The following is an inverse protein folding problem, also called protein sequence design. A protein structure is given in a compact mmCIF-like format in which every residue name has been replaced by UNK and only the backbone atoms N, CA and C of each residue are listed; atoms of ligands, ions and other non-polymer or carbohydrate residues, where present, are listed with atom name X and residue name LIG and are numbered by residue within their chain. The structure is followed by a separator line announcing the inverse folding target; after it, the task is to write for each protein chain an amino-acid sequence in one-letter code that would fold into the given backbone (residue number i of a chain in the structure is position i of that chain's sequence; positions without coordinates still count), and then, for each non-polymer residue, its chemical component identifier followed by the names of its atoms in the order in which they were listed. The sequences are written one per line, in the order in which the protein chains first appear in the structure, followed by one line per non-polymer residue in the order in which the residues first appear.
data_IF_353489836873
#
_entry.id   IF_353489836873
#
_cell.length_a   1.000
_cell.length_b   1.000
_cell.length_c   1.000
_cell.angle_alpha   90.00
_cell.angle_beta   90.00
_cell.angle_gamma   90.00
#
_symmetry.space_group_name_H-M   'P 1'
#
loop_
_entity.id
_entity.type
_entity.pdbx_description
1 polymer ?
#
# COMPACT_ATOMS: atom_id res chain seq x y z
N UNK A 1 -6.69 -38.22 24.88
CA UNK A 1 -8.69 -37.43 24.27
C UNK A 1 -8.35 -37.18 23.25
N UNK A 2 -9.40 -37.50 22.70
CA UNK A 2 -10.01 -37.24 21.50
C UNK A 2 -10.85 -35.68 20.97
N UNK A 3 -10.30 -34.77 20.32
CA UNK A 3 -11.58 -33.64 20.08
C UNK A 3 -12.60 -33.86 19.34
N UNK A 4 -13.77 -33.53 20.07
CA UNK A 4 -15.39 -33.97 19.25
C UNK A 4 -14.83 -33.14 17.33
N UNK A 5 -15.60 -33.49 17.09
CA UNK A 5 -15.46 -32.77 15.42
C UNK A 5 -15.83 -31.14 15.61
N UNK A 6 -16.92 -30.85 16.82
CA UNK A 6 -17.53 -29.88 16.48
C UNK A 6 -16.13 -28.60 17.51
N UNK A 7 -15.26 -29.45 18.29
CA UNK A 7 -14.35 -28.53 18.89
C UNK A 7 -12.82 -28.12 17.67
N UNK A 8 -13.13 -29.00 16.94
CA UNK A 8 -12.34 -28.45 15.89
C UNK A 8 -12.40 -27.92 14.55
N UNK A 9 -14.38 -27.19 14.44
CA UNK A 9 -15.01 -26.29 14.01
C UNK A 9 -14.67 -25.02 14.56
N UNK A 10 -15.10 -24.92 15.96
CA UNK A 10 -14.98 -24.06 16.49
C UNK A 10 -13.16 -22.89 16.66
N UNK A 11 -12.25 -23.92 16.74
CA UNK A 11 -10.93 -23.90 17.13
C UNK A 11 -10.59 -23.10 15.42
N UNK A 12 -10.79 -23.59 14.32
CA UNK A 12 -10.84 -23.02 12.79
C UNK A 12 -11.60 -21.92 12.70
N UNK A 13 -12.78 -21.42 13.16
CA UNK A 13 -13.53 -20.57 13.26
C UNK A 13 -12.49 -19.05 13.91
N UNK A 14 -11.96 -19.85 15.27
CA UNK A 14 -11.75 -18.72 15.92
C UNK A 14 -10.15 -18.02 14.93
N UNK A 15 -9.67 -19.06 14.50
CA UNK A 15 -8.41 -18.57 13.90
C UNK A 15 -8.49 -17.90 12.92
N UNK A 16 -9.77 -18.23 11.81
CA UNK A 16 -9.92 -17.67 10.48
C UNK A 16 -10.46 -15.77 11.03
N UNK A 17 -10.68 -15.96 11.70
CA UNK A 17 -11.65 -14.33 13.07
C UNK A 17 -10.35 -13.52 13.21
N UNK A 18 -9.34 -14.16 13.87
CA UNK A 18 -8.19 -13.90 14.04
C UNK A 18 -7.59 -13.41 12.81
N UNK A 19 -7.19 -14.19 11.90
CA UNK A 19 -6.63 -13.61 10.60
C UNK A 19 -7.26 -12.72 9.98
N UNK A 20 -8.41 -12.68 10.11
CA UNK A 20 -9.08 -11.73 9.06
C UNK A 20 -9.23 -10.63 9.83
N UNK A 21 -8.90 -10.30 11.17
CA UNK A 21 -8.64 -8.81 11.65
C UNK A 21 -7.59 -8.76 11.74
N UNK A 22 -6.38 -9.26 11.91
CA UNK A 22 -4.91 -9.22 11.39
C UNK A 22 -4.79 -8.74 10.01
N UNK A 23 -5.20 -9.03 9.12
CA UNK A 23 -5.52 -8.80 7.99
C UNK A 23 -5.97 -6.85 8.06
N UNK A 24 -7.04 -6.66 8.26
CA UNK A 24 -7.64 -5.79 8.33
C UNK A 24 -7.12 -4.77 8.94
N UNK A 25 -5.96 -4.97 10.07
CA UNK A 25 -5.20 -4.30 10.78
C UNK A 25 -4.29 -3.79 9.47
N UNK A 26 -3.51 -5.15 8.99
CA UNK A 26 -2.54 -4.52 7.77
C UNK A 26 -2.89 -3.63 7.09
N UNK A 27 -4.51 -4.10 6.69
CA UNK A 27 -4.52 -2.90 5.31
C UNK A 27 -5.14 -1.53 5.98
N UNK A 28 -5.10 -1.73 7.09
CA UNK A 28 -5.76 -0.14 7.38
C UNK A 28 -4.39 0.61 8.07
N UNK A 29 -3.44 0.32 8.35
CA UNK A 29 -2.58 0.71 8.98
C UNK A 29 -1.03 0.73 7.94
N UNK A 30 -0.45 -0.86 7.36
CA UNK A 30 0.07 -0.27 6.54
C UNK A 30 0.32 0.22 5.55
N UNK A 31 -0.80 0.81 4.93
CA UNK A 31 -1.28 1.50 3.95
C UNK A 31 -1.24 3.29 4.09
N UNK A 32 -2.44 3.63 5.70
CA UNK A 32 -1.42 4.62 6.12
C UNK A 32 0.00 5.28 6.56
N UNK A 33 0.69 4.09 6.49
CA UNK A 33 2.21 4.59 6.80
C UNK A 33 2.68 4.54 5.49
N UNK A 34 2.74 3.51 4.55
CA UNK A 34 3.38 3.53 3.26
C UNK A 34 2.96 4.64 2.48
N UNK A 35 1.56 4.94 2.01
CA UNK A 35 0.76 6.19 1.53
C UNK A 35 -0.30 6.86 2.01
N UNK A 36 0.14 7.16 3.08
CA UNK A 36 -0.07 8.85 3.61
C UNK A 36 -0.39 9.47 2.78
N UNK A 37 -1.76 10.47 2.72
CA UNK A 37 -1.63 11.47 2.23
C UNK A 37 -0.60 12.46 2.38
N UNK A 38 0.29 12.85 1.81
CA UNK A 38 1.55 13.88 2.50
C UNK A 38 1.52 15.32 1.59
N UNK A 39 1.58 15.97 2.31
CA UNK A 39 1.25 17.62 1.81
C UNK A 39 2.75 18.04 1.55
N UNK A 40 2.64 18.71 0.22
CA UNK A 40 4.11 19.10 -0.08
C UNK A 40 5.40 19.53 0.89
N UNK A 41 4.84 20.11 1.45
CA UNK A 41 5.42 20.64 2.15
C UNK A 41 6.10 20.08 3.44
N UNK A 42 6.02 18.65 3.43
CA UNK A 42 6.37 17.71 4.67
C UNK A 42 7.21 16.71 3.29
N UNK A 43 7.37 16.99 1.84
CA UNK A 43 8.35 16.03 1.29
C UNK A 43 9.85 16.90 1.49
N UNK A 44 10.54 16.00 1.17
CA UNK A 44 11.91 16.48 1.08
C UNK A 44 12.12 16.42 -0.79
N UNK A 45 12.66 17.90 -1.07
CA UNK A 45 12.96 18.07 -1.83
C UNK A 45 14.76 17.49 -2.12
N UNK A 46 14.81 16.79 -3.32
CA UNK A 46 16.52 16.51 -3.70
C UNK A 46 16.80 16.95 -5.23
N UNK A 47 17.85 18.03 -5.43
CA UNK A 47 18.76 18.45 -6.28
C UNK A 47 19.69 18.10 -6.73
N UNK A 48 20.07 17.08 -7.95
CA UNK A 48 20.65 15.59 -7.98
C UNK A 48 20.64 15.85 -9.48
N UNK A 49 21.71 15.09 -9.72
CA UNK A 49 22.07 14.64 -11.41
C UNK A 49 21.32 13.41 -11.75
N UNK A 50 20.77 12.92 -12.97
CA UNK A 50 20.61 11.96 -13.12
C UNK A 50 21.76 11.07 -14.00
N UNK A 51 21.91 9.71 -13.38
CA UNK A 51 23.01 8.77 -14.06
C UNK A 51 22.10 7.34 -15.07
N UNK A 52 21.19 6.75 -14.34
CA UNK A 52 20.46 6.22 -15.22
C UNK A 52 18.77 5.93 -14.88
N UNK A 53 17.98 4.81 -15.12
CA UNK A 53 17.21 4.33 -15.14
C UNK A 53 16.87 3.22 -14.77
N UNK A 54 16.05 2.06 -14.05
CA UNK A 54 15.89 0.46 -14.56
C UNK A 54 14.45 0.36 -14.13
N UNK A 55 13.78 -0.13 -14.63
CA UNK A 55 12.27 -0.95 -14.80
C UNK A 55 12.46 -2.19 -14.07
N UNK A 56 11.14 -2.26 -13.20
CA UNK A 56 11.20 -3.35 -12.82
C UNK A 56 9.67 -3.64 -13.33
N UNK A 57 9.60 -4.93 -14.49
CA UNK A 57 8.47 -5.34 -14.83
C UNK A 57 7.96 -6.76 -14.21
N UNK A 58 6.16 -6.64 -14.54
CA UNK A 58 6.02 -8.11 -13.99
C UNK A 58 4.85 -8.28 -14.48
N UNK A 59 4.32 -9.34 -15.78
CA UNK A 59 3.45 -9.70 -16.60
C UNK A 59 3.46 -8.51 -17.51
N UNK A 60 4.49 -7.95 -18.23
CA UNK A 60 4.16 -7.44 -19.09
C UNK A 60 3.64 -6.09 -18.62
N UNK A 61 3.64 -5.11 -17.40
CA UNK A 61 3.36 -4.26 -16.91
C UNK A 61 4.28 -3.34 -16.04
N UNK A 62 4.67 -2.55 -16.34
CA UNK A 62 6.01 -1.67 -15.69
C UNK A 62 5.37 -1.70 -14.25
N UNK A 63 6.29 -1.83 -12.60
CA UNK A 63 5.64 -2.00 -11.43
C UNK A 63 6.53 -0.68 -10.87
N UNK A 64 7.33 -0.45 -11.04
CA UNK A 64 8.40 0.25 -10.38
C UNK A 64 9.70 1.03 -11.55
N UNK A 65 9.69 2.08 -11.61
CA UNK A 65 11.37 2.82 -12.16
C UNK A 65 12.26 3.09 -10.92
N UNK A 66 13.51 2.51 -10.91
CA UNK A 66 14.44 2.80 -10.18
C UNK A 66 15.00 3.95 -10.83
N UNK A 67 15.67 5.09 -10.48
CA UNK A 67 15.83 6.08 -10.75
C UNK A 67 17.17 6.54 -9.79
N UNK A 68 18.38 5.86 -10.55
CA UNK A 68 19.72 6.18 -10.08
C UNK A 68 20.10 7.92 -9.76
N UNK A 69 21.23 8.46 -8.48
CA UNK A 69 21.37 9.81 -9.03
C UNK A 69 23.11 9.78 -8.67
N UNK A 70 22.97 10.93 -9.37
CA UNK A 70 24.72 11.18 -8.90
C UNK A 70 25.26 11.51 -6.90
N UNK A 71 24.19 11.29 -6.60
CA UNK A 71 24.29 11.53 -5.00
C UNK A 71 24.76 10.40 -4.47
N UNK A 72 24.53 9.18 -5.42
CA UNK A 72 25.14 7.77 -4.89
C UNK A 72 23.60 7.24 -4.62
N UNK A 73 22.29 7.85 -4.35
CA UNK A 73 21.34 7.44 -3.99
C UNK A 73 19.94 6.88 -5.28
N UNK A 74 19.14 5.86 -4.27
CA UNK A 74 18.45 5.13 -5.94
C UNK A 74 16.74 5.54 -5.22
N UNK A 75 15.88 6.09 -6.05
CA UNK A 75 14.56 6.76 -6.05
C UNK A 75 13.50 6.22 -6.46
N UNK A 76 12.85 5.46 -6.20
CA UNK A 76 11.53 4.93 -6.70
C UNK A 76 10.80 5.48 -7.44
N UNK A 77 10.15 5.30 -8.66
CA UNK A 77 8.68 5.83 -8.98
C UNK A 77 7.62 4.57 -9.29
N UNK A 78 6.46 4.83 -8.43
CA UNK A 78 5.51 3.90 -8.53
C UNK A 78 4.58 3.35 -9.89
N UNK A 79 4.49 2.22 -10.36
CA UNK A 79 4.17 2.09 -11.53
C UNK A 79 2.58 2.38 -11.91
N UNK A 80 1.72 2.67 -10.32
CA UNK A 80 0.53 3.51 -10.65
C UNK A 80 1.06 4.63 -11.37
N UNK A 81 1.78 5.45 -10.63
CA UNK A 81 2.31 6.42 -10.88
C UNK A 81 2.72 7.12 -12.05
N UNK A 82 3.79 6.02 -13.28
CA UNK A 82 3.91 5.61 -14.22
C UNK A 82 2.52 5.91 -15.59
N UNK A 83 2.62 7.68 -16.24
CA UNK A 83 1.60 7.25 -17.33
C UNK A 83 2.47 7.46 -18.53
N UNK A 84 2.43 7.25 -19.89
CA UNK A 84 3.06 7.35 -21.26
C UNK A 84 3.87 8.46 -21.47
N UNK A 85 3.73 9.91 -21.26
CA UNK A 85 4.36 10.57 -20.72
C UNK A 85 5.12 10.72 -19.80
N UNK A 86 5.43 9.96 -18.84
CA UNK A 86 6.03 9.85 -17.76
C UNK A 86 7.31 9.19 -18.20
N UNK A 87 6.80 8.05 -18.83
CA UNK A 87 7.95 6.99 -18.78
C UNK A 87 9.09 7.83 -20.12
N UNK A 88 8.29 8.27 -21.21
CA UNK A 88 8.85 8.84 -22.38
C UNK A 88 9.80 9.72 -21.91
N UNK A 89 9.39 10.68 -20.41
CA UNK A 89 10.04 11.64 -20.22
C UNK A 89 11.29 11.11 -19.59
N UNK A 90 11.36 10.12 -18.54
CA UNK A 90 12.30 9.25 -17.81
C UNK A 90 13.36 9.09 -19.27
N UNK A 91 12.87 8.34 -20.33
CA UNK A 91 13.58 7.40 -21.18
C UNK A 91 14.39 8.74 -22.28
N UNK A 92 13.72 10.22 -22.25
CA UNK A 92 14.71 10.98 -22.80
C UNK A 92 16.01 11.40 -21.50
N UNK A 93 15.74 11.56 -20.19
CA UNK A 93 16.57 12.05 -19.51
C UNK A 93 18.07 11.51 -19.96
N UNK A 94 19.30 12.81 -19.71
CA UNK A 94 20.48 12.26 -20.42
C UNK A 94 21.29 12.48 -19.09
N UNK A 95 21.89 11.58 -19.09
CA UNK A 95 22.84 11.37 -17.99
C UNK A 95 23.65 12.57 -17.80
N UNK A 96 24.11 12.79 -16.42
CA UNK A 96 24.44 14.23 -16.02
C UNK A 96 23.44 15.28 -16.07
N UNK A 97 22.27 15.34 -16.43
CA UNK A 97 21.40 16.08 -16.32
C UNK A 97 20.58 16.58 -15.13
N UNK A 98 20.56 17.54 -14.96
CA UNK A 98 20.36 18.30 -13.19
C UNK A 98 18.92 17.60 -13.55
N UNK A 99 18.49 17.33 -12.06
CA UNK A 99 16.92 16.97 -12.13
C UNK A 99 16.51 17.42 -10.74
N UNK A 100 15.14 17.66 -10.54
CA UNK A 100 14.89 17.78 -8.92
C UNK A 100 13.97 17.12 -9.03
N UNK A 101 13.84 16.64 -7.37
CA UNK A 101 12.93 15.49 -6.68
C UNK A 101 12.02 15.59 -5.98
N UNK A 102 10.86 15.55 -5.57
CA UNK A 102 10.22 15.93 -4.48
C UNK A 102 10.18 14.23 -3.74
N UNK A 103 10.49 13.86 -2.57
CA UNK A 103 10.40 12.87 -2.50
C UNK A 103 9.68 12.42 -0.93
N UNK A 104 8.88 11.52 -0.89
CA UNK A 104 7.84 10.99 0.57
C UNK A 104 8.98 10.69 1.31
N UNK A 105 8.34 11.50 2.71
CA UNK A 105 9.15 11.70 3.68
C UNK A 105 9.11 10.24 4.55
N UNK A 106 8.88 9.53 4.34
CA UNK A 106 8.77 7.92 4.79
C UNK A 106 9.20 6.98 3.81
N UNK A 107 9.41 7.27 2.71
CA UNK A 107 10.02 6.31 1.74
C UNK A 107 10.91 7.39 0.43
N UNK A 108 11.82 6.46 -0.25
CA UNK A 108 12.32 6.77 -1.79
C UNK A 108 11.11 6.94 -2.67
N UNK A 109 10.14 7.33 -2.45
CA UNK A 109 9.08 7.25 -3.32
C UNK A 109 9.24 8.59 -3.96
N UNK A 110 9.33 8.37 -5.14
CA UNK A 110 9.34 9.75 -5.81
C UNK A 110 7.75 10.62 -6.47
N UNK A 111 7.39 11.89 -5.58
CA UNK A 111 6.19 11.90 -5.62
C UNK A 111 6.23 13.17 -6.76
N UNK A 112 7.07 13.94 -7.19
CA UNK A 112 7.56 14.88 -8.77
C UNK A 112 9.08 14.87 -9.18
N UNK A 113 9.07 14.93 -10.18
CA UNK A 113 10.11 14.93 -10.71
C UNK A 113 9.98 15.59 -11.83
N UNK A 114 11.47 16.94 -11.93
CA UNK A 114 11.24 17.71 -13.16
C UNK A 114 12.99 17.65 -13.86
N UNK A 115 13.22 17.79 -14.93
CA UNK A 115 14.54 18.03 -15.61
C UNK A 115 14.41 19.24 -16.46
N UNK A 116 15.35 19.52 -17.24
CA UNK A 116 16.01 20.78 -18.18
C UNK A 116 14.51 20.75 -18.56
N UNK A 117 13.84 20.12 -18.97
CA UNK A 117 12.82 20.41 -20.25
C UNK A 117 11.63 20.53 -19.77
N UNK A 118 11.75 20.88 -18.17
CA UNK A 118 10.23 20.91 -17.27
C UNK A 118 10.05 19.90 -16.38
N UNK A 119 8.74 19.85 -15.80
CA UNK A 119 7.93 19.05 -15.15
C UNK A 119 7.38 17.48 -15.70
N UNK A 120 7.95 16.33 -15.39
CA UNK A 120 7.92 15.22 -15.84
C UNK A 120 6.73 14.60 -15.24
N UNK A 121 6.49 14.64 -14.27
CA UNK A 121 5.90 14.48 -12.90
C UNK A 121 4.92 15.33 -12.04
N UNK A 122 3.93 15.41 -12.00
CA UNK A 122 3.68 16.49 -10.91
C UNK A 122 3.15 16.24 -9.57
N UNK A 123 3.19 16.68 -8.45
CA UNK A 123 3.25 16.16 -7.37
C UNK A 123 1.24 15.85 -7.11
N UNK A 124 0.35 16.58 -7.73
CA UNK A 124 -0.86 16.71 -7.43
C UNK A 124 -1.90 15.61 -8.05
N UNK A 125 -0.69 14.89 -8.85
CA UNK A 125 -1.72 14.03 -9.97
C UNK A 125 -1.22 12.73 -9.02
N UNK A 126 0.01 12.44 -8.89
CA UNK A 126 0.70 11.64 -7.68
C UNK A 126 -0.39 11.47 -6.20
N UNK A 127 0.05 12.65 -5.80
CA UNK A 127 -0.94 12.33 -4.48
C UNK A 127 -2.46 12.05 -4.71
N UNK A 128 -3.15 12.37 -5.75
CA UNK A 128 -4.45 12.70 -5.88
C UNK A 128 -4.36 10.68 -6.14
N UNK A 129 -3.47 10.31 -6.99
CA UNK A 129 -3.74 8.51 -6.58
C UNK A 129 -3.45 7.69 -5.76
N UNK A 130 -2.56 8.11 -5.22
CA UNK A 130 -2.25 7.98 -3.79
C UNK A 130 -3.26 8.04 -2.84
N UNK A 131 -3.61 9.11 -2.36
CA UNK A 131 -5.07 9.43 -1.73
C UNK A 131 -6.17 8.03 -2.23
N UNK A 132 -5.98 8.20 -3.52
CA UNK A 132 -7.15 7.09 -4.20
C UNK A 132 -7.06 5.58 -3.19
N UNK A 133 -6.37 5.26 -3.62
CA UNK A 133 -5.29 3.97 -3.20
C UNK A 133 -5.79 3.64 -1.39
N UNK A 134 -5.01 4.38 -0.67
CA UNK A 134 -5.24 4.69 0.49
C UNK A 134 -6.90 4.61 0.98
N UNK A 135 -7.93 5.06 0.33
CA UNK A 135 -9.14 5.28 0.91
C UNK A 135 -9.31 3.76 0.12
N UNK A 136 -9.50 3.22 -0.94
CA UNK A 136 -9.83 1.76 -1.45
C UNK A 136 -9.64 0.80 -0.19
N UNK A 137 -8.26 0.61 0.21
CA UNK A 137 -7.69 -0.18 0.76
C UNK A 137 -8.28 0.45 2.53
N UNK A 138 -8.43 1.57 3.14
CA UNK A 138 -9.04 1.71 4.26
C UNK A 138 -10.46 1.14 4.13
N UNK A 139 -11.17 1.16 3.13
CA UNK A 139 -12.47 0.84 3.46
C UNK A 139 -12.71 -0.66 3.39
N UNK A 140 -11.27 -1.30 2.54
CA UNK A 140 -11.77 -2.58 2.66
C UNK A 140 -11.23 -3.28 3.88
N UNK A 141 -10.53 -2.84 4.43
CA UNK A 141 -10.14 -3.19 5.74
C UNK A 141 -11.34 -2.67 6.47
N UNK A 142 -11.65 -1.88 6.79
CA UNK A 142 -13.24 -1.87 8.06
C UNK A 142 -14.03 -2.64 7.08
N UNK A 143 -14.32 -3.13 5.78
CA UNK A 143 -15.35 -4.29 5.49
C UNK A 143 -14.80 -5.15 6.09
N UNK A 144 -13.45 -5.80 6.16
CA UNK A 144 -13.43 -7.20 6.77
C UNK A 144 -13.22 -7.06 8.35
N UNK A 145 -13.01 -5.83 9.07
CA UNK A 145 -13.92 -5.69 10.78
C UNK A 145 -14.81 -5.96 10.73
N UNK A 146 -15.83 -4.82 9.81
CA UNK A 146 -17.04 -5.76 10.26
C UNK A 146 -17.42 -6.97 9.96
N UNK A 147 -17.38 -7.22 9.13
CA UNK A 147 -17.50 -9.27 8.86
C UNK A 147 -16.96 -9.52 9.94
N UNK A 148 -15.38 -9.94 10.38
CA UNK A 148 -15.04 -10.41 11.72
C UNK A 148 -15.77 -10.19 13.14
N UNK A 149 -16.07 -9.10 13.13
CA UNK A 149 -17.46 -8.43 14.09
C UNK A 149 -19.18 -9.61 14.13
N UNK A 150 -19.52 -9.42 12.89
CA UNK A 150 -20.27 -10.44 12.85
C UNK A 150 -20.30 -11.64 12.78
N UNK A 151 -18.71 -12.47 12.28
CA UNK A 151 -18.82 -13.79 12.34
C UNK A 151 -18.63 -13.92 14.29
N UNK A 152 -18.11 -13.49 15.35
CA UNK A 152 -17.82 -13.07 16.58
C UNK A 152 -18.52 -13.04 17.01
N UNK A 153 -19.74 -12.34 16.59
CA UNK A 153 -21.46 -12.44 16.70
C UNK A 153 -22.12 -13.85 17.00
N UNK A 154 -21.87 -13.95 15.47
CA UNK A 154 -22.56 -15.74 15.41
C UNK A 154 -22.40 -16.79 16.35
N UNK A 155 -20.85 -16.77 16.63
CA UNK A 155 -20.15 -17.70 17.78
C UNK A 155 -20.56 -17.62 18.87
N UNK A 156 -20.51 -16.56 19.04
CA UNK A 156 -21.18 -16.20 20.56
C UNK A 156 -22.71 -16.60 20.69
N UNK A 157 -23.49 -16.37 19.90
CA UNK A 157 -24.69 -16.49 19.63
C UNK A 157 -24.71 -18.36 19.67
N UNK A 158 -23.94 -19.00 18.82
CA UNK A 158 -24.03 -20.59 19.12
C UNK A 158 -23.70 -21.01 20.55
N UNK A 159 -22.51 -20.01 20.86
CA UNK A 159 -21.97 -20.70 22.26
C UNK A 159 -23.37 -21.01 23.27
N UNK A 160 -23.69 -19.60 23.65
CA UNK A 160 -25.09 -19.23 24.26
C UNK A 160 -26.09 -20.11 24.08
N UNK A 161 -26.79 -20.61 23.08
CA UNK A 161 -27.55 -21.88 22.38
C UNK A 161 -27.34 -22.96 23.10
N UNK A 162 -25.62 -23.46 22.61
CA UNK A 162 -25.32 -25.18 23.38
C UNK A 162 -25.70 -24.47 24.47
N UNK A 163 -24.99 -23.99 25.28
CA UNK A 163 -24.94 -23.63 26.76
C UNK A 163 -26.35 -24.18 27.70
N UNK A 164 -27.57 -23.05 26.84
CA UNK A 164 -28.83 -23.07 27.17
C UNK A 164 -29.60 -25.06 27.50
N UNK A 165 -28.77 -25.39 25.82
CA UNK A 165 -29.44 -27.02 25.61
C UNK A 165 -28.42 -27.96 26.89
N UNK A 166 -27.42 -27.52 27.34
CA UNK A 166 -27.27 -28.42 27.82
C UNK A 166 -27.74 -27.62 30.41
N UNK A 167 -28.20 -26.86 30.31
CA UNK A 167 -28.91 -26.96 31.01
C UNK A 167 -30.28 -27.21 31.44
N UNK A 168 -31.16 -28.03 30.36
CA UNK A 168 -32.38 -28.55 29.93
C UNK A 168 -32.12 -30.16 29.95
N UNK A 169 -31.25 -30.56 30.26
CA UNK A 169 -31.07 -31.82 30.03
C UNK A 169 -30.47 -32.11 31.94
#
# INVERSE_FOLDING_TARGET
MKRTHNEISQDRAIFLLVAVLFLGTIFIFGTRYWHAPVSREDCTQVNTEFVSYRERTRRGSIQLIYIDCANGQRYELDGSCISQPVLEGVENLQTQEPITLLIHPNSDTILELSGESGTLMEFDDVAQRVAGDTLLFTVLGILMYAAALGGLYNLIRQWRRQRNRKKQK
#
